data_IF_883050589492
#
_entry.id   IF_883050589492
#
_cell.length_a   1.000
_cell.length_b   1.000
_cell.length_c   1.000
_cell.angle_alpha   90.00
_cell.angle_beta   90.00
_cell.angle_gamma   90.00
#
_symmetry.space_group_name_H-M   'P 1'
#
loop_
_entity.id
_entity.type
_entity.pdbx_description
1 polymer ?
#
# COMPACT_ATOMS: atom_id res chain seq x y z
N UNK A 1 41.89 -59.83 -37.37
CA UNK A 1 41.40 -58.71 -38.55
C UNK A 1 40.38 -58.08 -37.90
N UNK A 2 40.29 -56.56 -37.92
CA UNK A 2 39.66 -55.64 -36.93
C UNK A 2 38.03 -55.96 -36.90
N UNK A 3 37.08 -55.64 -35.64
CA UNK A 3 36.10 -55.07 -35.62
C UNK A 3 35.00 -54.61 -36.59
N UNK A 4 34.05 -55.04 -36.13
CA UNK A 4 32.84 -54.05 -36.21
C UNK A 4 31.21 -54.04 -35.00
N UNK A 5 31.54 -53.42 -34.19
CA UNK A 5 30.33 -52.89 -32.89
C UNK A 5 29.46 -51.80 -34.00
N UNK A 6 28.14 -53.00 -34.45
CA UNK A 6 27.48 -51.91 -34.90
C UNK A 6 26.30 -51.36 -33.72
N UNK A 7 26.85 -51.01 -32.75
CA UNK A 7 25.72 -50.82 -32.06
C UNK A 7 26.26 -49.46 -31.26
N UNK A 8 27.17 -48.59 -31.74
CA UNK A 8 27.63 -47.28 -31.55
C UNK A 8 27.09 -45.96 -32.29
N UNK A 9 26.68 -46.73 -33.75
CA UNK A 9 26.14 -45.54 -34.69
C UNK A 9 24.66 -45.44 -34.18
N UNK A 10 24.17 -46.38 -33.33
CA UNK A 10 22.81 -46.73 -33.07
C UNK A 10 22.28 -45.31 -31.96
N UNK A 11 22.96 -45.34 -31.49
CA UNK A 11 23.31 -44.21 -29.85
C UNK A 11 23.52 -42.61 -30.30
N UNK A 12 24.03 -42.75 -31.59
CA UNK A 12 24.24 -40.79 -31.63
C UNK A 12 23.14 -40.67 -32.51
N UNK A 13 22.43 -41.62 -33.39
CA UNK A 13 20.94 -40.84 -33.70
C UNK A 13 20.07 -40.33 -33.05
N UNK A 14 19.79 -41.09 -31.52
CA UNK A 14 18.99 -40.07 -30.58
C UNK A 14 18.90 -39.14 -30.14
N UNK A 15 20.18 -38.64 -30.53
CA UNK A 15 20.76 -36.99 -29.34
C UNK A 15 20.44 -35.69 -30.25
N UNK A 16 20.35 -35.98 -31.64
CA UNK A 16 19.77 -35.00 -32.33
C UNK A 16 18.71 -34.06 -32.77
N UNK A 17 17.85 -34.99 -31.89
CA UNK A 17 16.26 -34.45 -32.71
C UNK A 17 15.40 -34.17 -31.84
N UNK A 18 15.85 -33.04 -30.53
CA UNK A 18 14.92 -32.43 -29.58
C UNK A 18 15.44 -31.30 -29.19
N UNK A 19 15.69 -30.67 -30.36
CA UNK A 19 16.13 -29.03 -29.83
C UNK A 19 14.48 -28.77 -30.97
N UNK A 20 13.67 -28.52 -30.53
CA UNK A 20 12.36 -27.66 -30.49
C UNK A 20 12.21 -26.00 -30.17
N UNK A 21 13.18 -25.47 -30.48
CA UNK A 21 13.25 -24.05 -29.59
C UNK A 21 12.09 -23.67 -29.69
N UNK A 22 11.18 -23.17 -28.99
CA UNK A 22 10.38 -22.53 -28.47
C UNK A 22 10.39 -21.25 -28.46
N UNK A 23 10.66 -20.35 -29.67
CA UNK A 23 10.76 -19.05 -29.41
C UNK A 23 9.28 -18.16 -29.46
N UNK A 24 9.14 -18.23 -28.08
CA UNK A 24 8.61 -17.62 -27.00
C UNK A 24 8.66 -15.77 -27.64
N UNK A 25 8.33 -15.26 -28.44
CA UNK A 25 8.21 -13.73 -28.76
C UNK A 25 7.18 -13.04 -27.95
N UNK A 26 7.66 -11.94 -26.93
CA UNK A 26 6.66 -11.54 -25.85
C UNK A 26 6.32 -10.41 -26.76
N UNK A 27 5.10 -10.82 -26.90
CA UNK A 27 4.08 -9.52 -27.76
C UNK A 27 3.50 -8.54 -26.26
N UNK A 28 4.04 -7.02 -26.78
CA UNK A 28 3.86 -6.25 -26.22
C UNK A 28 3.11 -5.70 -26.28
N UNK A 29 2.10 -6.33 -25.74
CA UNK A 29 0.67 -5.17 -25.49
C UNK A 29 0.29 -4.23 -25.03
N UNK A 30 0.20 -3.01 -26.69
CA UNK A 30 0.15 -1.25 -25.86
C UNK A 30 -1.17 -1.21 -25.52
N UNK A 31 -1.33 -0.67 -24.36
CA UNK A 31 -2.45 -0.11 -23.94
C UNK A 31 -2.36 1.42 -24.20
N UNK A 32 -3.74 1.80 -25.25
CA UNK A 32 -3.65 3.43 -25.81
C UNK A 32 -4.61 3.70 -25.38
N UNK A 33 -4.65 5.16 -24.73
CA UNK A 33 -5.79 5.67 -23.74
C UNK A 33 -6.25 6.55 -24.86
N UNK A 34 -7.23 7.17 -25.61
CA UNK A 34 -8.35 8.14 -26.39
C UNK A 34 -8.55 9.13 -25.61
N UNK A 35 -8.25 10.75 -26.05
CA UNK A 35 -8.48 11.93 -25.64
C UNK A 35 -10.29 11.72 -25.05
N UNK A 36 -10.82 10.46 -25.16
CA UNK A 36 -12.23 10.01 -24.95
C UNK A 36 -12.59 9.19 -23.82
N UNK A 37 -11.36 8.62 -23.22
CA UNK A 37 -11.09 7.95 -22.26
C UNK A 37 -11.22 6.67 -22.70
N UNK A 38 -11.38 5.85 -23.37
CA UNK A 38 -11.54 4.72 -24.37
C UNK A 38 -10.74 4.36 -24.05
N UNK A 39 -10.54 2.80 -24.15
CA UNK A 39 -9.18 1.94 -24.13
C UNK A 39 -9.19 1.28 -24.83
N UNK A 40 -8.06 1.06 -25.66
CA UNK A 40 -7.92 0.24 -26.93
C UNK A 40 -6.95 -0.64 -26.57
N UNK A 41 -6.73 -1.78 -26.68
CA UNK A 41 -5.48 -2.46 -27.02
C UNK A 41 -4.45 -3.34 -28.00
N UNK A 42 -3.43 -2.71 -28.42
CA UNK A 42 -2.71 -2.86 -29.60
C UNK A 42 -1.60 -3.48 -29.43
N UNK A 43 -1.30 -4.66 -30.78
CA UNK A 43 -0.23 -5.27 -30.43
C UNK A 43 1.00 -4.43 -31.64
N UNK A 44 0.20 -3.06 -32.27
CA UNK A 44 1.25 -2.59 -32.97
C UNK A 44 1.73 -1.25 -32.31
N UNK A 45 2.99 -0.84 -32.49
CA UNK A 45 3.23 0.28 -31.63
C UNK A 45 3.01 1.75 -32.22
N UNK A 46 2.39 2.72 -31.79
CA UNK A 46 1.52 3.55 -31.91
C UNK A 46 2.18 4.70 -33.35
N UNK A 47 1.99 4.69 -34.31
CA UNK A 47 2.45 5.53 -35.39
C UNK A 47 2.04 6.87 -35.25
N UNK A 48 2.09 7.47 -34.29
CA UNK A 48 1.84 9.07 -34.22
C UNK A 48 2.47 9.84 -33.04
N UNK A 49 3.11 11.17 -33.32
CA UNK A 49 4.83 11.49 -32.55
C UNK A 49 4.44 12.38 -31.25
N UNK A 50 2.70 12.08 -30.57
CA UNK A 50 2.63 12.26 -29.40
C UNK A 50 2.00 11.34 -29.07
N UNK A 51 1.88 9.96 -29.16
CA UNK A 51 0.72 9.05 -28.12
C UNK A 51 2.00 9.00 -26.75
N UNK A 52 1.67 9.01 -25.82
CA UNK A 52 2.00 8.62 -24.41
C UNK A 52 1.51 7.32 -24.29
N UNK A 53 2.52 6.44 -24.95
CA UNK A 53 2.73 4.58 -24.37
C UNK A 53 3.20 4.73 -22.77
N UNK A 54 1.94 4.36 -21.92
CA UNK A 54 2.22 4.20 -20.70
C UNK A 54 2.15 2.90 -20.55
N UNK A 55 3.07 2.30 -20.21
CA UNK A 55 3.25 0.62 -19.94
C UNK A 55 2.10 0.36 -18.49
N UNK A 56 0.75 -0.61 -19.00
CA UNK A 56 -0.14 -0.65 -18.06
C UNK A 56 0.50 -1.57 -16.88
N UNK A 57 0.08 -0.44 -15.80
CA UNK A 57 0.53 -0.48 -14.63
C UNK A 57 -1.30 -1.57 -13.99
N UNK A 58 -0.54 -2.80 -13.75
CA UNK A 58 -0.99 -3.53 -12.85
C UNK A 58 -1.69 -2.58 -11.81
N UNK A 59 -2.97 -3.05 -11.79
CA UNK A 59 -2.98 -2.11 -10.24
C UNK A 59 -2.95 -2.46 -9.22
N UNK A 60 -2.44 -1.73 -8.24
CA UNK A 60 -1.75 -1.87 -6.62
C UNK A 60 -2.85 -1.69 -5.72
N UNK A 61 -2.91 -2.74 -4.44
CA UNK A 61 -3.45 -3.15 -3.32
C UNK A 61 -3.28 -2.03 -2.90
N UNK A 62 -4.37 -1.53 -2.10
CA UNK A 62 -4.11 -0.50 -1.38
C UNK A 62 -3.30 -0.28 0.09
N UNK A 63 -2.13 -0.63 -0.24
CA UNK A 63 -1.32 -0.49 0.56
C UNK A 63 0.10 0.99 0.79
N UNK A 64 -0.07 1.95 1.57
CA UNK A 64 0.55 3.28 1.66
C UNK A 64 1.84 3.37 1.08
N UNK A 65 1.27 4.14 -0.48
CA UNK A 65 2.88 4.38 -0.99
C UNK A 65 3.07 6.34 -1.08
N UNK A 66 3.81 6.48 0.01
CA UNK A 66 4.45 7.72 0.24
C UNK A 66 5.54 8.06 -0.99
N UNK A 67 4.46 9.01 -2.22
CA UNK A 67 4.97 9.99 -2.93
C UNK A 67 6.72 9.90 -3.69
N UNK A 68 6.55 9.10 -4.06
CA UNK A 68 7.50 8.90 -4.97
C UNK A 68 7.60 7.11 -5.70
N UNK A 69 7.20 7.47 -7.44
CA UNK A 69 7.54 5.92 -7.75
C UNK A 69 8.62 5.12 -7.23
N UNK A 70 8.95 4.21 -6.47
CA UNK A 70 10.20 3.07 -5.88
C UNK A 70 10.50 2.62 -7.47
N UNK A 71 11.84 2.52 -7.59
CA UNK A 71 12.08 1.95 -8.48
C UNK A 71 12.38 0.46 -8.94
N UNK A 72 12.08 -0.59 -10.12
CA UNK A 72 11.26 -1.82 -10.42
C UNK A 72 11.86 -2.70 -9.58
N UNK A 73 13.39 -2.53 -9.24
CA UNK A 73 13.85 -3.65 -8.17
C UNK A 73 13.22 -3.66 -7.22
N UNK A 74 13.76 -2.16 -6.58
CA UNK A 74 13.50 -2.23 -5.06
C UNK A 74 11.19 -2.13 -5.01
N UNK A 75 10.37 -1.89 -5.89
CA UNK A 75 9.16 -2.19 -6.13
C UNK A 75 8.94 -3.70 -5.97
N UNK A 76 9.82 -4.86 -6.27
CA UNK A 76 9.70 -5.66 -6.80
C UNK A 76 10.01 -6.45 -5.76
N UNK A 77 11.05 -6.58 -4.93
CA UNK A 77 11.69 -6.97 -3.73
C UNK A 77 10.41 -6.33 -2.51
N UNK A 78 10.40 -4.91 -2.66
CA UNK A 78 8.99 -5.01 -1.47
C UNK A 78 7.81 -5.25 -1.74
N UNK A 79 6.97 -5.89 -2.93
CA UNK A 79 6.26 -6.09 -3.00
C UNK A 79 6.66 -7.65 -2.31
N UNK A 80 7.44 -8.81 -2.48
CA UNK A 80 7.38 -9.79 -2.26
C UNK A 80 7.89 -10.15 -1.03
N UNK A 81 8.87 -9.01 -0.37
CA UNK A 81 9.45 -9.38 0.79
C UNK A 81 9.13 -8.14 1.73
N UNK A 82 7.72 -7.65 2.34
CA UNK A 82 7.68 -6.32 2.22
C UNK A 82 7.91 -6.19 4.16
N UNK A 83 8.76 -4.88 4.47
CA UNK A 83 9.82 -4.84 6.27
C UNK A 83 8.14 -3.99 6.42
N UNK A 84 8.05 -4.40 7.70
CA UNK A 84 7.05 -3.67 8.59
C UNK A 84 8.44 -3.64 10.21
N UNK A 85 8.61 -2.30 10.45
CA UNK A 85 9.17 -2.44 11.85
C UNK A 85 8.24 -2.25 12.66
N UNK A 86 7.78 -2.55 13.77
CA UNK A 86 7.44 -2.62 15.16
C UNK A 86 8.33 -1.97 16.20
N UNK A 87 7.48 -0.53 17.07
CA UNK A 87 7.96 0.57 17.59
C UNK A 87 7.05 0.41 18.81
N UNK A 88 7.76 1.39 19.93
CA UNK A 88 6.60 2.10 20.75
C UNK A 88 7.12 2.63 21.97
N UNK A 89 6.71 3.59 22.74
CA UNK A 89 7.52 4.06 23.96
C UNK A 89 8.32 3.75 24.52
N UNK A 90 9.01 4.45 24.95
CA UNK A 90 10.48 3.55 25.72
C UNK A 90 11.03 2.29 25.14
N UNK A 91 11.02 2.70 23.82
CA UNK A 91 12.29 1.86 23.14
C UNK A 91 13.75 1.91 22.96
N UNK A 92 14.33 1.73 23.29
CA UNK A 92 15.98 2.33 23.25
C UNK A 92 16.09 1.91 21.55
N UNK A 93 16.29 0.78 21.52
CA UNK A 93 16.87 -0.11 19.95
C UNK A 93 16.15 0.43 18.78
N UNK A 94 14.94 0.87 18.99
CA UNK A 94 13.79 1.16 17.73
C UNK A 94 14.48 2.61 17.00
N UNK A 95 15.23 3.51 17.41
CA UNK A 95 15.80 4.38 16.74
C UNK A 95 16.28 4.27 15.56
N UNK A 96 17.57 3.06 16.36
CA UNK A 96 18.70 2.15 15.88
C UNK A 96 18.29 1.61 14.41
N UNK A 97 17.05 0.66 14.67
CA UNK A 97 16.23 -0.31 13.71
C UNK A 97 15.68 0.91 12.42
N UNK A 98 15.41 1.66 12.93
CA UNK A 98 14.74 2.71 11.79
C UNK A 98 15.98 3.30 11.00
N UNK A 99 17.03 3.81 11.93
CA UNK A 99 17.74 4.59 11.46
C UNK A 99 18.39 3.92 10.23
N UNK A 100 18.53 2.32 10.38
CA UNK A 100 19.68 1.45 9.72
C UNK A 100 18.62 1.02 8.30
N UNK A 101 17.53 0.82 8.70
CA UNK A 101 16.46 0.38 7.35
C UNK A 101 16.22 2.24 6.62
N UNK A 102 16.23 3.31 6.92
CA UNK A 102 16.37 4.26 6.57
C UNK A 102 17.83 4.59 5.34
N UNK A 103 18.79 4.26 5.93
CA UNK A 103 20.35 4.88 5.46
C UNK A 103 20.79 3.60 4.76
N UNK A 104 20.07 2.06 4.62
CA UNK A 104 20.53 1.33 3.76
C UNK A 104 19.35 1.31 2.72
N UNK A 105 18.13 2.36 2.52
CA UNK A 105 17.37 2.93 1.51
C UNK A 105 16.31 1.18 1.60
N UNK A 106 16.02 1.14 2.78
CA UNK A 106 14.85 -0.03 2.53
C UNK A 106 13.97 0.87 2.67
N UNK A 107 12.47 0.56 1.95
CA UNK A 107 10.93 1.05 1.77
C UNK A 107 10.31 -0.06 3.04
N UNK A 108 10.01 0.52 3.77
CA UNK A 108 9.20 -0.11 5.22
C UNK A 108 7.82 0.60 5.96
N UNK A 109 7.26 0.08 6.21
CA UNK A 109 5.64 0.33 7.21
C UNK A 109 6.50 0.59 8.68
N UNK A 110 5.88 1.34 9.60
CA UNK A 110 6.31 1.73 10.74
C UNK A 110 5.13 1.58 11.78
N UNK A 111 4.57 0.39 12.61
CA UNK A 111 3.89 0.30 13.30
C UNK A 111 4.02 0.49 14.62
N UNK A 112 3.58 1.42 15.66
CA UNK A 112 3.72 1.89 16.83
C UNK A 112 3.25 0.51 17.53
N UNK A 113 2.88 0.66 18.84
CA UNK A 113 2.75 -0.21 20.18
C UNK A 113 2.94 0.90 21.38
N UNK A 114 1.84 1.51 21.42
CA UNK A 114 1.30 2.09 22.35
C UNK A 114 0.13 1.88 23.56
N UNK A 115 -0.41 0.87 22.91
CA UNK A 115 -1.72 0.23 24.19
C UNK A 115 -1.33 -0.77 23.99
N UNK A 116 -2.43 -1.26 24.98
CA UNK A 116 -2.68 -2.18 25.51
C UNK A 116 -3.17 -3.74 24.31
N UNK A 117 -4.40 -3.26 23.59
CA UNK A 117 -4.63 -3.66 22.41
C UNK A 117 -3.48 -3.78 21.65
N UNK A 118 -2.49 -2.61 21.13
CA UNK A 118 -1.29 -3.08 20.28
C UNK A 118 -0.84 -4.14 21.10
N UNK A 119 -0.60 -3.89 22.13
CA UNK A 119 0.48 -5.06 22.50
C UNK A 119 0.14 -6.63 22.90
N UNK A 120 -1.40 -6.46 22.90
CA UNK A 120 -2.30 -8.07 22.81
C UNK A 120 -2.28 -8.36 21.25
N UNK A 121 -2.16 -7.65 20.13
CA UNK A 121 -2.18 -7.50 19.10
C UNK A 121 -0.80 -8.36 18.33
N UNK A 122 0.08 -7.34 18.99
CA UNK A 122 2.00 -7.97 18.70
C UNK A 122 2.17 -9.46 19.01
N UNK A 123 1.65 -9.48 20.20
CA UNK A 123 1.98 -11.12 20.89
C UNK A 123 0.90 -11.92 20.32
N UNK A 124 -0.03 -11.93 19.49
CA UNK A 124 -1.46 -12.50 18.79
C UNK A 124 -0.37 -12.62 17.23
N UNK A 125 0.57 -11.77 16.54
CA UNK A 125 1.06 -12.02 15.49
C UNK A 125 2.42 -12.40 15.39
N UNK A 126 3.38 -12.27 16.20
CA UNK A 126 4.26 -12.68 16.55
C UNK A 126 4.90 -13.98 17.43
N UNK A 127 3.67 -13.98 18.46
CA UNK A 127 4.35 -15.21 19.50
C UNK A 127 5.02 -14.32 20.74
N UNK A 128 5.01 -12.78 20.58
CA UNK A 128 6.05 -12.06 21.47
C UNK A 128 5.74 -10.50 21.66
N UNK A 129 6.22 -9.75 22.63
CA UNK A 129 5.73 -8.51 22.84
C UNK A 129 7.26 -7.60 22.84
N UNK A 130 8.61 -8.34 22.27
CA UNK A 130 9.61 -7.44 22.36
C UNK A 130 10.04 -6.64 21.16
N UNK A 131 10.56 -5.21 21.56
CA UNK A 131 10.91 -4.13 20.99
C UNK A 131 12.18 -3.53 20.61
N UNK A 132 12.50 -3.05 19.16
CA UNK A 132 12.10 -3.61 18.10
C UNK A 132 11.79 -4.53 17.77
N UNK A 133 10.77 -5.32 16.66
CA UNK A 133 10.80 -5.98 15.99
C UNK A 133 10.46 -5.92 14.49
N UNK A 134 10.97 -6.82 13.54
CA UNK A 134 11.26 -6.34 12.40
C UNK A 134 10.51 -7.84 11.60
N UNK A 135 9.44 -7.32 11.01
CA UNK A 135 9.07 -8.56 9.72
C UNK A 135 9.44 -8.61 8.50
N UNK A 136 10.47 -8.99 7.80
CA UNK A 136 10.35 -9.26 6.13
C UNK A 136 10.08 -10.59 5.76
N UNK A 137 9.15 -9.78 5.00
CA UNK A 137 8.18 -10.86 4.16
C UNK A 137 7.77 -11.97 5.72
N UNK A 138 7.30 -13.23 5.42
CA UNK A 138 7.15 -13.74 6.55
C UNK A 138 8.23 -14.14 7.56
N UNK A 139 9.46 -13.34 7.30
CA UNK A 139 10.29 -13.94 8.69
C UNK A 139 9.78 -12.61 9.83
N UNK A 140 10.58 -13.00 11.23
CA UNK A 140 10.07 -11.82 11.99
C UNK A 140 11.66 -12.19 13.09
N UNK A 141 12.12 -10.76 13.10
CA UNK A 141 13.04 -10.88 14.32
C UNK A 141 13.14 -9.45 15.13
N UNK A 142 13.04 -10.59 16.67
CA UNK A 142 12.53 -9.74 17.45
C UNK A 142 14.44 -9.02 18.22
N UNK A 143 14.39 -7.69 18.60
CA UNK A 143 15.67 -6.81 18.42
C UNK A 143 16.33 -6.36 17.57
N UNK A 144 17.40 -5.64 18.02
CA UNK A 144 17.88 -5.27 16.84
C UNK A 144 19.58 -5.48 17.30
N UNK A 145 19.46 -6.19 15.92
CA UNK A 145 20.80 -6.20 15.31
C UNK A 145 21.48 -6.25 14.03
N UNK A 146 22.62 -5.17 13.83
CA UNK A 146 22.60 -4.54 12.13
C UNK A 146 22.93 -5.75 11.22
N UNK A 147 23.81 -6.95 12.17
CA UNK A 147 24.33 -7.81 11.35
C UNK A 147 23.50 -9.05 11.14
N UNK A 148 22.32 -9.52 11.89
CA UNK A 148 21.35 -10.10 11.60
C UNK A 148 20.66 -9.33 10.65
N UNK A 149 19.84 -8.57 11.00
CA UNK A 149 18.68 -7.22 9.77
C UNK A 149 19.36 -7.38 8.46
N UNK A 150 20.81 -7.44 8.57
CA UNK A 150 21.40 -6.70 7.22
C UNK A 150 21.49 -8.60 6.33
N UNK A 151 21.71 -9.51 7.22
CA UNK A 151 21.79 -10.85 6.92
C UNK A 151 20.45 -11.20 5.78
N UNK A 152 19.06 -11.10 6.72
CA UNK A 152 17.79 -11.29 5.94
C UNK A 152 17.15 -10.11 4.99
N UNK A 153 17.54 -8.95 5.37
CA UNK A 153 17.44 -8.11 3.88
C UNK A 153 18.49 -8.63 2.68
N UNK A 154 19.35 -8.89 2.63
CA UNK A 154 20.72 -9.36 1.15
C UNK A 154 19.95 -10.70 1.31
N UNK A 155 18.93 -11.87 2.04
CA UNK A 155 18.37 -12.82 1.51
C UNK A 155 17.32 -12.65 0.79
N UNK A 156 16.64 -11.42 1.16
CA UNK A 156 15.81 -11.25 0.49
C UNK A 156 15.53 -10.35 -0.77
N UNK A 157 16.86 -10.23 -0.87
CA UNK A 157 17.26 -9.52 -2.28
C UNK A 157 17.27 -8.02 -2.55
N UNK A 158 17.01 -7.34 -0.77
CA UNK A 158 17.25 -5.98 -0.95
C UNK A 158 18.86 -5.70 -1.12
N UNK A 159 19.07 -4.36 -1.65
CA UNK A 159 20.16 -4.08 -2.31
C UNK A 159 21.20 -3.19 -0.89
N UNK A 160 22.32 -3.72 -1.01
CA UNK A 160 22.78 -3.04 0.62
C UNK A 160 23.33 -1.56 0.43
N UNK A 161 23.05 -0.74 -0.60
CA UNK A 161 23.41 0.65 -0.70
C UNK A 161 21.50 0.87 -1.07
N UNK A 162 21.08 2.45 -1.06
CA UNK A 162 20.25 3.00 -1.03
C UNK A 162 19.98 3.39 -2.79
N UNK A 163 18.75 2.77 -3.07
CA UNK A 163 18.54 2.84 -4.99
C UNK A 163 17.37 4.02 -4.90
N UNK A 164 16.72 4.22 -3.50
CA UNK A 164 15.79 5.40 -3.33
C UNK A 164 15.74 6.75 -4.13
N UNK A 165 14.69 7.36 -4.92
CA UNK A 165 15.29 8.81 -5.31
C UNK A 165 15.42 9.73 -3.67
N UNK A 166 15.67 10.67 -4.25
CA UNK A 166 15.88 11.96 -3.06
C UNK A 166 14.71 12.34 -2.48
N UNK A 167 13.72 12.10 -3.69
CA UNK A 167 12.23 12.88 -3.00
C UNK A 167 11.36 11.89 -2.11
N UNK A 168 11.88 10.36 -2.02
CA UNK A 168 11.40 9.31 -1.42
C UNK A 168 11.25 8.97 -0.01
N UNK A 169 10.20 9.15 0.71
CA UNK A 169 10.00 9.20 2.44
C UNK A 169 9.37 8.24 2.88
N UNK A 170 9.61 7.39 3.43
CA UNK A 170 8.72 6.45 3.82
C UNK A 170 7.59 7.34 4.77
N UNK A 171 6.29 5.78 4.83
CA UNK A 171 5.11 6.57 5.62
C UNK A 171 5.55 6.77 6.97
N UNK A 172 4.53 7.67 7.31
CA UNK A 172 4.91 8.57 9.22
C UNK A 172 4.18 7.15 9.61
N UNK A 173 4.40 6.46 10.81
CA UNK A 173 4.25 5.73 11.75
C UNK A 173 2.51 5.78 12.32
N UNK A 174 2.31 4.67 12.35
CA UNK A 174 0.50 4.14 12.37
C UNK A 174 0.40 3.17 13.55
N UNK A 175 -0.29 3.30 14.25
CA UNK A 175 -0.81 2.49 15.41
C UNK A 175 -0.62 1.10 14.73
N UNK A 176 -0.48 0.03 15.67
CA UNK A 176 -0.22 -1.29 15.29
C UNK A 176 -2.20 -1.60 14.96
N UNK A 177 -2.84 -1.40 16.29
CA UNK A 177 -4.43 -1.40 15.97
C UNK A 177 -4.96 -0.19 15.67
N UNK A 178 -5.76 -0.25 14.62
CA UNK A 178 -6.66 1.00 14.14
C UNK A 178 -7.53 1.02 15.48
N UNK A 179 -8.05 1.09 16.06
CA UNK A 179 -9.48 1.76 16.62
C UNK A 179 -9.92 2.85 15.70
N UNK A 180 -10.81 2.37 14.89
CA UNK A 180 -11.78 2.87 14.80
C UNK A 180 -12.64 3.70 15.25
N UNK A 181 -12.29 4.78 15.86
CA UNK A 181 -13.27 5.82 16.22
C UNK A 181 -14.45 6.24 14.72
N UNK A 182 -16.05 5.78 15.61
CA UNK A 182 -16.65 6.28 14.36
C UNK A 182 -16.78 7.65 14.05
N UNK A 183 -16.52 8.14 13.03
CA UNK A 183 -16.27 9.83 12.90
C UNK A 183 -17.55 10.17 13.53
N UNK A 184 -17.47 11.28 14.55
CA UNK A 184 -18.79 11.75 15.01
C UNK A 184 -19.72 12.03 13.70
N UNK A 185 -21.10 11.14 13.84
CA UNK A 185 -21.73 11.70 12.73
C UNK A 185 -21.97 13.13 13.06
N UNK A 186 -21.75 13.87 12.07
CA UNK A 186 -21.54 15.44 11.66
C UNK A 186 -23.57 15.73 12.28
N UNK A 187 -23.63 15.89 13.39
CA UNK A 187 -25.00 16.46 14.12
C UNK A 187 -25.58 17.05 12.93
N UNK A 188 -26.82 16.48 12.44
CA UNK A 188 -27.64 17.09 11.84
C UNK A 188 -28.11 18.70 12.55
N UNK A 189 -27.49 19.79 11.31
CA UNK A 189 -27.42 21.02 11.58
C UNK A 189 -28.58 21.02 12.28
N UNK A 190 -28.55 21.84 13.18
CA UNK A 190 -30.15 21.94 14.27
C UNK A 190 -30.80 22.22 13.26
N UNK A 191 -32.01 21.82 13.21
CA UNK A 191 -33.47 22.07 12.47
C UNK A 191 -33.36 23.70 12.84
N UNK A 192 -34.11 24.34 11.53
CA UNK A 192 -34.20 25.66 11.66
C UNK A 192 -35.46 26.00 12.56
N UNK A 193 -35.26 26.74 14.15
CA UNK A 193 -36.56 26.83 14.83
C UNK A 193 -37.03 27.61 13.94
N UNK A 194 -38.86 27.75 13.64
CA UNK A 194 -39.23 28.76 12.98
C UNK A 194 -39.10 29.88 13.94
N UNK A 195 -38.98 30.94 13.91
CA UNK A 195 -39.16 32.57 14.26
C UNK A 195 -39.64 32.62 15.37
N UNK A 196 -39.84 33.08 16.35
CA UNK A 196 -41.26 33.78 16.77
C UNK A 196 -41.85 34.75 16.60
N UNK A 197 -43.30 34.49 15.78
CA UNK A 197 -43.88 35.85 15.42
C UNK A 197 -43.79 36.72 16.55
N UNK A 198 -43.80 37.88 16.37
CA UNK A 198 -44.20 39.29 17.31
C UNK A 198 -45.27 39.17 17.80
N UNK A 199 -45.03 39.02 19.18
CA UNK A 199 -46.47 39.55 20.18
C UNK A 199 -47.86 40.54 19.78
N UNK A 200 -49.19 40.20 18.93
CA UNK A 200 -49.97 41.21 19.29
C UNK A 200 -50.35 41.20 20.04
N UNK A 201 -50.79 42.42 21.00
CA UNK A 201 -51.06 43.22 22.13
C UNK A 201 -53.00 42.39 22.33
N UNK A 202 -53.29 42.41 23.44
CA UNK A 202 -54.92 42.08 23.65
C UNK A 202 -55.68 43.76 22.85
N UNK A 203 -56.86 42.96 22.14
CA UNK A 203 -57.88 44.11 21.49
C UNK A 203 -58.74 43.63 22.59
N UNK A 204 -59.15 45.03 23.55
CA UNK A 204 -60.23 44.89 24.49
C UNK A 204 -61.48 45.49 23.42
N UNK A 205 -62.59 44.35 23.92
CA UNK A 205 -63.96 44.15 23.74
C UNK A 205 -64.93 45.26 24.45
N UNK A 206 -65.55 46.05 23.68
CA UNK A 206 -66.63 46.78 23.28
C UNK A 206 -66.84 48.12 24.54
N UNK A 207 -66.70 49.25 23.67
CA UNK A 207 -67.56 50.61 24.56
C UNK A 207 -69.27 50.40 24.23
N UNK A 208 -70.10 50.96 25.11
CA UNK A 208 -71.30 50.95 25.13
C UNK A 208 -71.73 52.05 24.28
N UNK A 209 -72.87 51.45 23.18
CA UNK A 209 -73.18 52.59 22.13
C UNK A 209 -75.01 52.45 22.89
N UNK A 210 -75.28 53.44 23.12
CA UNK A 210 -76.89 53.89 23.94
C UNK A 210 -77.80 53.30 22.97
N UNK A 211 -77.72 52.85 21.64
CA UNK A 211 -78.65 52.51 20.19
C UNK A 211 -79.43 50.96 20.44
N UNK A 212 -78.69 50.56 21.42
CA UNK A 212 -79.20 49.17 21.79
C UNK A 212 -79.40 47.69 20.14
N UNK A 213 -78.20 47.60 19.49
CA UNK A 213 -77.85 46.92 18.41
C UNK A 213 -76.59 46.62 18.88
N UNK A 214 -76.13 45.10 18.56
CA UNK A 214 -75.39 44.08 18.52
C UNK A 214 -75.25 43.41 17.34
N UNK A 215 -73.68 43.14 17.26
CA UNK A 215 -73.67 41.70 16.03
C UNK A 215 -72.84 40.73 17.35
#
# INVERSE_FOLDING_TARGET
>A
MFIAHPSLARRLAAVALATVACTAGAQQVYRIVGPDGKVTFSDKPPVEPNAKARPTQTAALPGGGGGSALPFELRQVSSRYPVTLYTGPDCGPCGSGRAFLSSRGIPFAEKTVTTNEDVAALQRLTGGSSLPLVTIGGQQLAGYSEVEWSQFLDAAGYPKTSQLPPSYRNPAAAPLVVVSTPKPAESPAAAAAPTPTATSGPVLPPGNNPAGIQF
#
